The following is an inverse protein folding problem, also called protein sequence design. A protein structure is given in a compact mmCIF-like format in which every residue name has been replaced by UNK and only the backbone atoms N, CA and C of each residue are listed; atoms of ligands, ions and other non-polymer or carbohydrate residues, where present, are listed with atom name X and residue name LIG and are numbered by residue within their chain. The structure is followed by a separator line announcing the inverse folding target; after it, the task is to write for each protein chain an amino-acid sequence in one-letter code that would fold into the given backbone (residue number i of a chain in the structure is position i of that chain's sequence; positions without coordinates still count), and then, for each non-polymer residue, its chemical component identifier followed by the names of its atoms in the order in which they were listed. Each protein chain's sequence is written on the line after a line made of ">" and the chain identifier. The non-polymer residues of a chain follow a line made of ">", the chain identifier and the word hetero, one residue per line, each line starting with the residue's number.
data_IF_625493353080
#
_entry.id   IF_625493353080
#
_cell.length_a   1.000
_cell.length_b   1.000
_cell.length_c   1.000
_cell.angle_alpha   90.00
_cell.angle_beta   90.00
_cell.angle_gamma   90.00
#
_symmetry.space_group_name_H-M   'P 1'
#
loop_
_entity.id
_entity.type
_entity.pdbx_description
1 polymer ?
#
# COMPACT_ATOMS: atom_id res chain seq x y z
N UNK A 1 10.00 33.24 65.52
CA UNK A 1 9.26 33.68 64.11
C UNK A 1 8.62 31.97 63.73
N UNK A 2 7.45 31.86 63.92
CA UNK A 2 6.82 30.99 63.26
C UNK A 2 7.14 31.01 62.23
N UNK A 3 7.67 29.94 61.43
CA UNK A 3 7.30 29.22 59.54
C UNK A 3 5.82 29.73 59.67
N UNK A 4 4.96 29.56 59.03
CA UNK A 4 3.46 29.61 58.60
C UNK A 4 3.61 28.94 57.50
N UNK A 5 3.39 27.14 57.27
CA UNK A 5 3.21 26.47 56.73
C UNK A 5 2.49 27.15 55.29
N UNK A 6 3.05 27.03 54.14
CA UNK A 6 1.31 27.31 52.82
C UNK A 6 0.77 26.15 52.87
N UNK A 7 -0.39 26.18 52.69
CA UNK A 7 -1.46 25.43 52.16
C UNK A 7 -1.19 24.93 50.93
N UNK A 8 -1.82 23.67 50.61
CA UNK A 8 -2.03 23.45 49.39
C UNK A 8 -2.63 23.69 48.27
N UNK A 9 -3.39 24.79 48.42
CA UNK A 9 -4.32 25.89 47.40
C UNK A 9 -3.42 27.11 47.33
N UNK A 10 -2.71 27.16 48.59
CA UNK A 10 -1.65 28.88 48.11
C UNK A 10 -0.47 28.41 47.14
N UNK A 11 0.02 26.89 47.60
CA UNK A 11 0.96 26.53 46.73
C UNK A 11 0.80 26.39 45.15
N UNK A 12 -0.53 25.65 44.66
CA UNK A 12 -1.15 25.78 43.46
C UNK A 12 -1.86 26.95 43.18
N UNK A 13 -2.13 27.88 43.77
CA UNK A 13 -2.39 28.98 43.04
C UNK A 13 -0.85 30.20 42.32
N UNK A 14 0.09 29.62 43.35
CA UNK A 14 1.85 30.16 42.66
C UNK A 14 2.82 29.50 41.58
N UNK A 15 2.41 27.73 41.88
CA UNK A 15 3.29 27.16 41.01
C UNK A 15 2.40 26.61 40.05
N UNK A 16 0.91 26.28 39.96
CA UNK A 16 0.15 25.08 39.13
C UNK A 16 0.47 25.54 37.86
N UNK A 17 0.60 27.22 37.42
CA UNK A 17 0.78 27.20 35.76
C UNK A 17 2.47 26.66 35.51
N UNK A 18 3.46 26.57 36.56
CA UNK A 18 4.85 25.65 35.82
C UNK A 18 4.48 24.43 35.60
N UNK A 19 3.91 23.88 36.40
CA UNK A 19 3.54 22.24 36.82
C UNK A 19 3.22 22.27 35.55
N UNK A 20 2.03 22.94 34.83
CA UNK A 20 1.22 22.40 33.97
C UNK A 20 2.11 22.66 32.50
N UNK A 21 2.82 23.55 32.44
CA UNK A 21 4.26 24.11 31.41
C UNK A 21 4.73 22.88 31.28
N UNK A 22 5.82 22.64 32.50
CA UNK A 22 6.38 21.43 32.96
C UNK A 22 6.05 20.22 32.42
N UNK A 23 4.70 19.76 32.42
CA UNK A 23 3.92 18.58 31.99
C UNK A 23 3.61 18.64 30.50
N UNK A 24 3.73 19.88 29.82
CA UNK A 24 3.24 19.93 28.68
C UNK A 24 4.66 20.13 27.81
N UNK A 25 5.91 19.74 28.30
CA UNK A 25 6.76 19.94 27.68
C UNK A 25 8.07 18.92 27.85
N UNK A 26 7.50 18.01 29.08
CA UNK A 26 7.82 16.84 29.08
C UNK A 26 6.99 15.49 28.19
N UNK A 27 5.45 16.18 27.92
CA UNK A 27 4.36 15.33 26.60
C UNK A 27 4.74 15.40 25.37
N UNK A 28 5.56 16.97 25.06
CA UNK A 28 6.11 17.05 23.59
C UNK A 28 7.47 16.25 23.20
N UNK A 29 8.36 16.34 24.81
CA UNK A 29 9.73 15.48 24.50
C UNK A 29 9.44 14.06 24.42
N UNK A 30 8.56 13.25 25.42
CA UNK A 30 7.98 12.32 24.90
C UNK A 30 7.66 11.87 23.61
N UNK A 31 6.76 12.74 23.10
CA UNK A 31 6.77 12.55 21.85
C UNK A 31 7.50 12.67 20.42
N UNK A 32 8.75 13.41 20.82
CA UNK A 32 9.65 13.97 20.41
C UNK A 32 10.92 12.39 20.07
N UNK A 33 10.87 11.74 20.99
CA UNK A 33 11.62 11.08 21.82
C UNK A 33 10.98 9.70 20.97
N UNK A 34 9.68 9.35 21.29
CA UNK A 34 9.10 8.25 21.13
C UNK A 34 8.14 7.98 19.86
N UNK A 35 7.62 9.41 19.57
CA UNK A 35 6.60 9.46 18.47
C UNK A 35 7.44 9.26 17.23
N UNK A 36 8.51 8.88 17.27
CA UNK A 36 9.15 8.14 15.98
C UNK A 36 9.87 6.82 15.95
N UNK A 37 8.50 6.12 15.89
CA UNK A 37 9.27 4.50 15.81
C UNK A 37 8.60 3.64 14.62
N UNK A 38 9.62 3.96 13.70
CA UNK A 38 9.17 3.41 12.29
C UNK A 38 9.78 1.93 12.24
N UNK A 39 10.50 1.52 13.09
CA UNK A 39 11.32 0.23 13.44
C UNK A 39 9.96 -1.12 14.21
N UNK A 40 8.68 -0.42 14.58
CA UNK A 40 7.54 -1.01 15.34
C UNK A 40 7.23 -1.89 14.21
N UNK A 41 6.82 -1.40 13.21
CA UNK A 41 6.43 -1.87 12.08
C UNK A 41 7.01 -3.52 11.73
N UNK A 42 8.59 -3.31 11.37
CA UNK A 42 9.04 -4.60 10.72
C UNK A 42 8.90 -5.48 11.92
N UNK A 43 9.27 -5.32 12.89
CA UNK A 43 9.44 -6.03 14.17
C UNK A 43 7.69 -7.13 14.76
N UNK A 44 6.98 -6.15 14.40
CA UNK A 44 5.66 -6.51 14.39
C UNK A 44 5.08 -7.45 13.83
N UNK A 45 5.26 -6.69 11.99
CA UNK A 45 5.32 -7.47 10.68
C UNK A 45 6.02 -8.67 11.08
N UNK A 46 7.44 -9.09 11.41
CA UNK A 46 8.19 -10.26 11.84
C UNK A 46 7.32 -11.04 12.81
N UNK A 47 6.36 -10.78 13.98
CA UNK A 47 6.10 -11.58 15.19
C UNK A 47 4.63 -11.91 14.43
N UNK A 48 3.89 -11.27 13.58
CA UNK A 48 2.38 -11.62 13.20
C UNK A 48 2.99 -12.86 12.05
N UNK A 49 3.57 -12.85 11.07
CA UNK A 49 4.35 -14.02 10.29
C UNK A 49 5.14 -14.69 10.42
N UNK A 50 5.15 -15.29 11.84
CA UNK A 50 6.01 -16.57 12.21
C UNK A 50 5.12 -17.84 12.57
N UNK A 51 3.85 -17.86 12.35
CA UNK A 51 3.00 -18.99 12.32
C UNK A 51 2.06 -19.37 10.83
N UNK A 52 2.15 -18.86 9.84
CA UNK A 52 1.55 -18.69 8.74
C UNK A 52 1.89 -18.66 7.14
N UNK A 53 2.79 -19.72 7.26
CA UNK A 53 4.08 -20.04 5.91
C UNK A 53 3.52 -20.31 4.82
N UNK A 54 2.58 -19.01 4.30
CA UNK A 54 2.34 -18.48 2.86
C UNK A 54 3.79 -18.37 2.34
N UNK A 55 4.68 -17.62 2.51
CA UNK A 55 6.21 -16.91 1.72
C UNK A 55 7.03 -18.04 1.40
N UNK A 56 6.64 -19.04 1.62
CA UNK A 56 7.29 -20.18 0.73
C UNK A 56 6.69 -20.75 -0.49
N UNK A 57 5.33 -20.32 -0.85
CA UNK A 57 4.88 -20.55 -2.37
C UNK A 57 5.17 -19.64 -3.13
N UNK A 58 5.87 -18.34 -2.85
CA UNK A 58 6.03 -17.16 -3.89
C UNK A 58 7.90 -17.65 -4.54
N UNK A 59 7.61 -18.61 -5.48
CA UNK A 59 8.67 -18.65 -6.43
C UNK A 59 9.02 -17.61 -7.24
N UNK A 60 10.15 -17.02 -7.07
CA UNK A 60 10.38 -15.58 -7.65
C UNK A 60 10.20 -15.87 -8.95
N UNK A 61 9.44 -15.76 -9.60
CA UNK A 61 9.64 -16.17 -11.47
C UNK A 61 10.21 -14.68 -12.10
N UNK A 62 9.91 -13.94 -13.34
CA UNK A 62 10.78 -12.94 -13.98
C UNK A 62 10.75 -12.22 -13.30
N UNK A 63 11.57 -10.98 -13.28
CA UNK A 63 11.47 -9.62 -12.98
C UNK A 63 10.34 -8.85 -12.13
N UNK A 64 9.46 -9.20 -11.19
CA UNK A 64 8.63 -8.47 -10.27
C UNK A 64 9.31 -7.26 -9.82
N UNK A 65 8.53 -6.18 -10.31
CA UNK A 65 9.09 -4.75 -9.64
C UNK A 65 8.73 -4.79 -8.18
N UNK A 66 9.21 -4.13 -7.20
CA UNK A 66 8.65 -3.51 -6.11
C UNK A 66 7.41 -3.09 -5.41
N UNK A 67 6.81 -2.64 -6.41
CA UNK A 67 5.44 -1.79 -6.51
C UNK A 67 4.59 -3.43 -6.71
N UNK A 68 4.91 -3.98 -7.09
CA UNK A 68 4.11 -5.29 -7.71
C UNK A 68 3.76 -6.56 -6.68
N UNK A 69 5.10 -6.36 -6.03
CA UNK A 69 5.34 -7.14 -4.68
C UNK A 69 4.97 -7.10 -3.56
N UNK A 70 4.36 -5.71 -3.59
CA UNK A 70 3.77 -5.38 -2.22
C UNK A 70 2.24 -4.80 -2.26
N UNK A 71 1.79 -5.17 -3.39
CA UNK A 71 0.64 -4.91 -4.10
C UNK A 71 0.34 -6.52 -3.62
N UNK A 72 0.79 -7.32 -3.99
CA UNK A 72 0.33 -8.74 -4.11
C UNK A 72 0.71 -9.28 -2.50
N UNK A 73 1.34 -8.74 -1.71
CA UNK A 73 1.49 -9.14 0.02
C UNK A 73 0.35 -8.34 0.59
N UNK A 74 0.28 -7.00 0.24
CA UNK A 74 -0.83 -6.38 0.96
C UNK A 74 -2.32 -7.32 0.22
N UNK A 75 -2.44 -7.68 -0.94
CA UNK A 75 -3.73 -7.76 -1.42
C UNK A 75 -4.04 -9.18 -1.06
N UNK A 76 -3.09 -10.56 -0.67
CA UNK A 76 -2.83 -11.90 0.12
C UNK A 76 -3.68 -11.29 1.46
N UNK A 77 -3.11 -10.20 2.58
CA UNK A 77 -2.91 -10.42 3.73
C UNK A 77 -4.63 -9.37 3.97
N UNK A 78 -5.32 -8.38 3.06
CA UNK A 78 -6.23 -8.13 3.58
C UNK A 78 -7.28 -8.68 2.93
N UNK A 79 -7.61 -9.75 2.32
CA UNK A 79 -8.64 -10.78 1.83
C UNK A 79 -8.46 -12.12 2.61
N UNK A 80 -7.06 -12.40 3.19
CA UNK A 80 -6.86 -13.25 3.20
C UNK A 80 -6.78 -14.89 2.59
N UNK A 81 -6.61 -14.26 0.83
CA UNK A 81 -6.24 -15.13 -0.34
C UNK A 81 -5.74 -15.41 -0.88
N UNK A 82 -5.17 -16.34 -1.66
CA UNK A 82 -3.72 -16.29 -2.55
C UNK A 82 -4.31 -15.25 -3.76
N UNK A 83 -3.31 -14.57 -4.16
CA UNK A 83 -3.23 -13.78 -5.32
C UNK A 83 -2.23 -14.32 -5.96
N UNK A 84 -2.27 -14.54 -7.66
CA UNK A 84 -1.22 -14.53 -8.56
C UNK A 84 -1.08 -13.79 -9.34
N UNK A 85 0.09 -13.61 -10.41
CA UNK A 85 0.06 -13.45 -11.70
C UNK A 85 -0.61 -14.26 -12.42
N UNK A 86 -1.02 -13.81 -13.69
CA UNK A 86 -1.86 -14.82 -14.44
C UNK A 86 -1.73 -14.22 -16.29
N UNK A 87 -2.03 -14.74 -17.26
CA UNK A 87 -1.92 -13.95 -18.93
C UNK A 87 -3.23 -14.60 -19.30
N UNK A 88 -4.61 -14.46 -19.18
CA UNK A 88 -5.74 -15.40 -19.36
C UNK A 88 -5.86 -15.20 -20.97
N UNK A 89 -6.90 -16.34 -21.40
CA UNK A 89 -7.49 -15.99 -22.77
C UNK A 89 -7.90 -14.82 -23.62
N UNK A 90 -8.66 -14.48 -22.50
CA UNK A 90 -9.88 -13.30 -22.82
C UNK A 90 -9.11 -12.33 -23.05
N UNK A 91 -7.90 -11.99 -22.27
CA UNK A 91 -6.55 -10.86 -22.25
C UNK A 91 -5.78 -11.15 -23.96
N UNK A 92 -6.22 -11.70 -24.78
CA UNK A 92 -5.70 -11.52 -26.02
C UNK A 92 -4.93 -10.92 -26.57
N UNK A 93 -3.67 -10.03 -26.85
CA UNK A 93 -4.06 -8.81 -27.74
C UNK A 93 -3.81 -9.28 -28.81
N UNK A 94 -4.76 -8.44 -29.95
CA UNK A 94 -4.94 -8.52 -30.89
C UNK A 94 -4.05 -8.58 -32.09
N UNK A 95 -2.98 -7.34 -31.93
CA UNK A 95 -2.08 -6.71 -32.72
C UNK A 95 -1.24 -8.11 -32.66
N UNK A 96 -0.34 -8.64 -31.64
CA UNK A 96 0.69 -9.62 -31.00
C UNK A 96 0.64 -10.47 -31.30
N UNK A 97 -0.96 -11.47 -30.71
CA UNK A 97 -1.65 -12.66 -30.19
C UNK A 97 -0.89 -13.10 -29.28
N UNK A 98 -0.34 -12.23 -28.37
CA UNK A 98 -0.04 -12.42 -26.98
C UNK A 98 -1.42 -12.15 -26.14
N UNK A 99 -1.44 -12.99 -25.22
CA UNK A 99 -1.94 -12.54 -23.94
C UNK A 99 -0.92 -11.21 -22.76
N UNK A 100 -2.26 -10.35 -22.49
CA UNK A 100 -1.78 -9.38 -21.87
C UNK A 100 -2.06 -9.99 -20.16
N UNK A 101 -0.94 -9.21 -19.27
CA UNK A 101 -0.97 -10.13 -18.05
C UNK A 101 -1.91 -9.12 -17.49
N UNK A 102 -2.22 -9.85 -15.64
CA UNK A 102 -2.77 -9.04 -14.75
C UNK A 102 -1.74 -9.47 -13.63
N UNK A 103 -0.89 -8.62 -12.91
CA UNK A 103 0.17 -8.81 -11.97
C UNK A 103 -0.27 -9.99 -10.99
N UNK A 104 -1.46 -9.12 -10.15
CA UNK A 104 -2.03 -9.58 -8.91
C UNK A 104 -3.15 -10.08 -9.12
N UNK A 105 -3.81 -10.87 -9.36
CA UNK A 105 -5.41 -11.56 -9.44
C UNK A 105 -5.76 -12.63 -8.69
N UNK A 106 -7.20 -12.89 -8.39
CA UNK A 106 -7.78 -13.74 -7.55
C UNK A 106 -9.07 -14.18 -8.43
N UNK A 107 -9.12 -15.24 -8.63
CA UNK A 107 -10.49 -15.64 -9.19
C UNK A 107 -11.63 -15.40 -8.54
N UNK A 108 -11.58 -15.90 -7.28
CA UNK A 108 -13.15 -16.02 -6.19
C UNK A 108 -13.79 -14.81 -5.94
N UNK A 109 -12.77 -14.08 -6.16
CA UNK A 109 -13.02 -12.24 -6.09
C UNK A 109 -13.14 -11.68 -7.06
N UNK A 110 -12.90 -12.27 -8.25
CA UNK A 110 -12.97 -11.73 -9.68
C UNK A 110 -12.34 -10.55 -9.61
N UNK A 111 -10.85 -9.94 -8.85
CA UNK A 111 -10.42 -8.93 -8.73
C UNK A 111 -9.05 -9.33 -9.22
N UNK A 112 -8.34 -7.95 -10.14
CA UNK A 112 -7.02 -8.10 -10.70
C UNK A 112 -6.48 -6.59 -9.62
N UNK A 113 -5.54 -6.43 -9.24
CA UNK A 113 -4.64 -5.07 -9.00
C UNK A 113 -3.18 -5.19 -9.90
N UNK A 114 -2.98 -3.63 -10.47
CA UNK A 114 -2.14 -3.67 -11.19
C UNK A 114 -0.98 -2.72 -10.75
N UNK A 115 0.23 -2.63 -10.40
CA UNK A 115 1.23 -1.39 -10.21
C UNK A 115 1.52 -1.13 -11.33
N UNK A 116 0.97 0.40 -11.54
CA UNK A 116 1.52 1.33 -12.86
C UNK A 116 2.30 2.04 -12.67
N UNK A 117 3.69 1.83 -13.35
CA UNK A 117 4.89 2.35 -13.18
C UNK A 117 4.73 4.22 -14.10
N UNK A 118 5.58 4.57 -14.12
CA UNK A 118 5.64 6.22 -14.77
C UNK A 118 6.09 6.08 -16.50
N UNK A 119 6.61 4.96 -16.65
CA UNK A 119 6.02 4.61 -18.12
C UNK A 119 4.85 4.37 -18.77
N UNK A 120 3.88 3.96 -17.89
CA UNK A 120 2.47 3.79 -18.07
C UNK A 120 2.32 5.01 -18.24
N UNK A 121 2.38 6.09 -18.04
CA UNK A 121 1.54 7.81 -17.53
C UNK A 121 2.52 8.72 -18.50
N UNK A 122 3.74 8.77 -19.29
CA UNK A 122 4.34 9.71 -19.75
C UNK A 122 6.00 8.66 -21.00
N UNK A 123 6.31 9.04 -21.68
CA UNK A 123 6.67 8.62 -22.92
C UNK A 123 8.54 9.24 -21.60
N UNK A 124 8.93 7.86 -21.18
CA UNK A 124 10.29 7.75 -20.74
C UNK A 124 11.05 7.06 -21.68
N UNK A 125 12.44 7.75 -22.20
CA UNK A 125 13.21 6.92 -23.22
C UNK A 125 13.82 5.62 -22.59
N UNK A 126 14.28 5.45 -21.16
CA UNK A 126 14.81 4.03 -21.00
C UNK A 126 13.85 3.12 -21.17
N UNK A 127 12.52 3.25 -21.00
CA UNK A 127 11.62 2.28 -20.96
C UNK A 127 10.66 2.29 -22.09
N UNK A 128 10.84 3.63 -23.15
CA UNK A 128 10.38 3.35 -24.19
C UNK A 128 11.38 3.78 -25.66
N UNK A 129 11.54 2.49 -26.93
CA UNK A 129 12.42 2.99 -27.97
C UNK A 129 11.84 4.08 -28.26
N UNK A 130 10.57 4.54 -28.50
CA UNK A 130 10.05 5.63 -29.40
C UNK A 130 8.29 5.92 -28.85
N UNK A 131 8.19 7.07 -29.49
CA UNK A 131 7.03 7.41 -28.94
C UNK A 131 5.43 6.46 -28.87
N UNK A 132 6.06 5.53 -30.48
CA UNK A 132 5.11 4.79 -30.85
C UNK A 132 5.20 3.42 -29.55
N UNK A 133 6.35 3.23 -29.04
CA UNK A 133 6.22 1.92 -28.08
C UNK A 133 5.53 2.44 -26.79
N UNK A 134 5.32 3.50 -26.38
CA UNK A 134 5.03 4.33 -25.31
C UNK A 134 3.04 4.89 -25.49
N UNK A 135 2.70 4.85 -26.66
CA UNK A 135 1.48 4.71 -27.88
C UNK A 135 0.83 3.15 -27.92
N UNK A 136 1.66 2.19 -27.84
CA UNK A 136 1.20 1.01 -27.82
C UNK A 136 1.00 0.23 -26.65
N UNK A 137 1.72 1.08 -25.21
CA UNK A 137 1.55 0.75 -24.17
C UNK A 137 0.37 1.19 -23.40
N UNK A 138 -0.17 2.28 -23.69
CA UNK A 138 -1.22 3.12 -23.58
C UNK A 138 -2.34 2.13 -24.20
N UNK A 139 -2.49 1.88 -25.35
CA UNK A 139 -3.40 0.69 -26.12
C UNK A 139 -3.33 -0.32 -25.40
N UNK A 140 -2.73 -1.21 -24.78
CA UNK A 140 -2.37 -2.27 -23.61
C UNK A 140 -2.97 -1.80 -22.70
N UNK A 141 -2.72 -1.08 -21.96
CA UNK A 141 -3.54 -0.58 -20.99
C UNK A 141 -4.76 -0.43 -20.83
N UNK A 142 -5.17 0.28 -21.83
CA UNK A 142 -6.81 0.32 -22.30
C UNK A 142 -7.74 -0.86 -22.81
N UNK A 143 -7.00 -1.81 -23.79
CA UNK A 143 -7.66 -3.05 -23.73
C UNK A 143 -7.43 -3.91 -22.50
N UNK A 144 -6.39 -3.89 -21.81
CA UNK A 144 -6.65 -4.85 -20.46
C UNK A 144 -7.98 -4.34 -19.49
N UNK A 145 -8.07 -2.94 -18.94
CA UNK A 145 -9.22 -2.21 -18.38
C UNK A 145 -10.52 -3.11 -19.07
N UNK A 146 -10.48 -2.31 -20.58
CA UNK A 146 -12.25 -3.22 -21.01
C UNK A 146 -12.21 -4.56 -21.11
N UNK A 147 -11.19 -5.50 -21.61
CA UNK A 147 -11.51 -6.91 -21.45
C UNK A 147 -12.11 -7.28 -20.13
N UNK A 148 -11.32 -6.79 -19.13
CA UNK A 148 -11.81 -6.87 -17.65
C UNK A 148 -12.70 -6.83 -16.91
N UNK A 149 -13.11 -5.72 -17.45
CA UNK A 149 -14.38 -5.23 -17.62
C UNK A 149 -15.62 -5.89 -17.89
N UNK A 150 -15.28 -6.62 -19.49
CA UNK A 150 -16.31 -7.31 -20.32
C UNK A 150 -16.38 -8.72 -19.65
N UNK A 151 -15.61 -9.11 -18.47
CA UNK A 151 -15.45 -10.43 -17.65
C UNK A 151 -15.93 -10.52 -16.67
N UNK A 152 -16.26 -9.11 -16.34
CA UNK A 152 -16.89 -8.92 -14.55
C UNK A 152 -15.66 -9.13 -13.29
N UNK A 153 -14.34 -8.86 -14.25
CA UNK A 153 -13.40 -8.29 -13.47
C UNK A 153 -13.30 -7.05 -12.88
N UNK A 154 -13.05 -6.92 -11.73
CA UNK A 154 -12.79 -5.22 -11.23
C UNK A 154 -10.86 -5.42 -11.40
N UNK A 155 -10.77 -4.11 -11.39
CA UNK A 155 -8.95 -3.62 -11.94
C UNK A 155 -8.74 -2.66 -11.06
N UNK A 156 -8.18 -3.13 -10.05
CA UNK A 156 -7.69 -1.57 -9.19
C UNK A 156 -6.30 -0.86 -9.70
N UNK A 157 -6.07 0.05 -10.35
CA UNK A 157 -4.87 0.50 -10.78
C UNK A 157 -4.15 1.40 -9.47
N UNK A 158 -3.04 0.38 -9.49
CA UNK A 158 -2.20 1.70 -8.45
C UNK A 158 -0.98 2.45 -8.75
N UNK A 159 -1.15 3.58 -9.21
CA UNK A 159 -0.11 4.62 -9.71
C UNK A 159 1.31 4.64 -9.06
N UNK A 160 2.23 4.47 -9.74
CA UNK A 160 3.81 4.57 -9.14
C UNK A 160 3.63 5.83 -8.38
N UNK A 161 2.90 7.18 -8.19
CA UNK A 161 2.49 8.24 -7.44
C UNK A 161 2.16 7.92 -5.98
N UNK A 162 1.85 6.75 -5.65
CA UNK A 162 1.11 6.17 -4.49
C UNK A 162 2.48 5.70 -3.74
N UNK A 163 2.90 6.13 -2.36
CA UNK A 163 4.45 5.55 -1.86
C UNK A 163 3.86 4.83 -1.67
N UNK A 164 5.15 3.54 -1.35
CA UNK A 164 5.27 1.94 -0.73
C UNK A 164 4.46 2.14 0.61
N UNK A 165 4.37 2.54 1.24
CA UNK A 165 3.80 2.70 2.08
C UNK A 165 2.72 2.85 2.38
N UNK A 166 1.91 3.97 1.65
CA UNK A 166 0.37 4.39 0.94
C UNK A 166 -0.29 3.37 0.88
N UNK A 167 0.22 2.15 -0.17
CA UNK A 167 -0.16 1.45 -0.86
C UNK A 167 -1.61 0.15 -0.17
N UNK A 168 -0.96 0.11 0.98
CA UNK A 168 -2.00 -0.44 1.71
C UNK A 168 -3.34 0.28 1.71
N UNK A 169 -3.30 1.24 2.23
CA UNK A 169 -4.75 1.99 2.40
C UNK A 169 -5.03 2.41 1.02
N UNK A 170 -4.35 2.37 -0.08
CA UNK A 170 -5.03 2.77 -1.21
C UNK A 170 -5.87 1.43 -1.61
N UNK A 171 -5.33 1.07 -1.57
CA UNK A 171 -6.02 -1.08 -1.59
C UNK A 171 -7.00 -1.21 -1.14
N UNK A 172 -6.67 -0.96 0.02
CA UNK A 172 -7.95 -0.84 0.89
C UNK A 172 -9.57 -0.59 0.62
N UNK A 173 -9.03 1.16 0.16
CA UNK A 173 -9.85 2.01 0.15
C UNK A 173 -10.71 2.01 -1.24
N UNK A 174 -9.93 1.85 -2.46
CA UNK A 174 -10.38 1.17 -3.40
C UNK A 174 -11.20 -0.47 -3.78
N UNK A 175 -10.71 -1.11 -2.81
CA UNK A 175 -11.30 -2.32 -2.52
C UNK A 175 -13.14 -2.25 -1.78
N UNK A 176 -13.00 -1.52 -0.75
CA UNK A 176 -14.14 -1.33 0.09
C UNK A 176 -15.27 -0.45 -0.91
N UNK A 177 -14.31 0.56 -1.88
CA UNK A 177 -15.32 1.50 -2.89
C UNK A 177 -16.39 0.37 -4.02
N UNK A 178 -15.59 -0.45 -4.09
CA UNK A 178 -15.64 -1.84 -4.84
C UNK A 178 -16.56 -3.02 -4.62
N UNK A 179 -16.60 -2.38 -3.07
CA UNK A 179 -18.03 -3.45 -2.15
C UNK A 179 -17.54 -4.60 -1.66
N UNK A 180 -15.79 -4.69 -1.80
CA UNK A 180 -15.15 -6.01 -1.04
C UNK A 180 -15.25 -5.77 0.44
N UNK A 181 -15.37 -7.06 0.81
CA UNK A 181 -15.25 -7.89 2.61
C UNK A 181 -13.65 -7.60 2.69
N UNK A 182 -12.71 -6.46 3.05
CA UNK A 182 -12.12 -6.56 3.35
C UNK A 182 -11.54 -5.79 4.92
#
# INVERSE_FOLDING_TARGET
>A
MAKRSMTVSEWWNNNGIYCIIIGCFIGLLLFYFFGKNDKNTDEIHNFFYKGKDYSQRLKRGPFESKGELICKDVATRLFNKPFRKIRPNFLKNEKTGNNLEIDVYNDDLKLGIEYSGRQHYEYVPHFHKDMNAFLEQKYRDEVKEKKCKENGINLIIVPYTVKHKDIEHFIYKEAKQLGYKV
#
